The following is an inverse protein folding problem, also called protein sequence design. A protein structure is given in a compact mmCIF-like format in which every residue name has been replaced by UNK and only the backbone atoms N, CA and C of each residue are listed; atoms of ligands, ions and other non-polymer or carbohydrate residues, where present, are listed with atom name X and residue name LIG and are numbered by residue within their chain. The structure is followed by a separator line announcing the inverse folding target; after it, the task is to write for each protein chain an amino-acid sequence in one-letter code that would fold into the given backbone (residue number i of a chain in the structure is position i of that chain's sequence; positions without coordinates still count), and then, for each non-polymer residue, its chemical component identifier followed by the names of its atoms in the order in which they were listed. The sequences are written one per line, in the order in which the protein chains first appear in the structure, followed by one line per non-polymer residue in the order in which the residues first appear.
data_IF_568710246762
#
_entry.id   IF_568710246762
#
_cell.length_a   1.000
_cell.length_b   1.000
_cell.length_c   1.000
_cell.angle_alpha   90.00
_cell.angle_beta   90.00
_cell.angle_gamma   90.00
#
_symmetry.space_group_name_H-M   'P 1'
#
loop_
_entity.id
_entity.type
_entity.pdbx_description
1 polymer ?
#
# COMPACT_ATOMS: atom_id res chain seq x y z
N UNK A 1 33.97 28.70 60.84
CA UNK A 1 33.80 29.65 59.64
C UNK A 1 32.18 29.16 59.29
N UNK A 2 30.90 30.02 59.63
CA UNK A 2 30.14 29.95 58.26
C UNK A 2 30.21 31.23 57.97
N UNK A 3 29.34 30.86 56.84
CA UNK A 3 28.52 32.24 56.11
C UNK A 3 28.17 31.70 54.68
N UNK A 4 26.64 31.84 54.90
CA UNK A 4 26.11 31.85 53.60
C UNK A 4 25.91 32.31 52.64
N UNK A 5 25.62 32.07 51.57
CA UNK A 5 25.19 33.25 50.28
C UNK A 5 24.12 33.01 49.80
N UNK A 6 23.40 34.26 49.72
CA UNK A 6 21.65 34.11 49.01
C UNK A 6 21.78 34.47 47.81
N UNK A 7 20.79 34.33 47.05
CA UNK A 7 20.29 33.79 45.71
C UNK A 7 21.04 34.83 44.20
N UNK A 8 20.95 34.46 43.08
CA UNK A 8 21.20 35.81 42.24
C UNK A 8 20.27 34.65 41.27
N UNK A 9 18.85 35.06 41.00
CA UNK A 9 17.60 34.78 40.10
C UNK A 9 18.23 35.50 38.49
N UNK A 10 18.07 34.74 37.68
CA UNK A 10 17.72 35.06 36.35
C UNK A 10 18.92 35.34 35.71
N UNK A 11 19.14 34.42 34.33
CA UNK A 11 19.38 35.34 32.76
C UNK A 11 19.65 33.65 31.98
N UNK A 12 18.53 33.17 31.99
CA UNK A 12 18.76 32.07 30.90
C UNK A 12 18.12 32.21 29.91
N UNK A 13 19.03 32.47 28.65
CA UNK A 13 17.95 32.65 26.94
C UNK A 13 17.07 31.58 27.25
N UNK A 14 15.85 31.88 26.93
CA UNK A 14 14.69 30.85 26.38
C UNK A 14 15.06 29.85 25.36
N UNK A 15 15.09 28.77 25.73
CA UNK A 15 15.00 27.74 24.33
C UNK A 15 13.94 27.79 23.70
N UNK A 16 13.70 28.78 22.92
CA UNK A 16 11.84 28.57 22.30
C UNK A 16 12.08 29.30 20.82
N UNK A 17 13.34 28.10 20.33
CA UNK A 17 13.12 28.20 18.61
C UNK A 17 13.55 27.21 17.95
N UNK A 18 13.00 25.51 18.08
CA UNK A 18 13.50 24.69 17.48
C UNK A 18 11.61 24.24 17.60
N UNK A 19 10.63 24.53 17.87
CA UNK A 19 9.32 23.71 17.19
C UNK A 19 8.40 24.58 16.88
N UNK A 20 8.75 25.22 15.70
CA UNK A 20 8.14 25.66 14.60
C UNK A 20 8.70 25.12 13.17
N UNK A 21 8.14 24.12 12.38
CA UNK A 21 8.53 23.79 11.00
C UNK A 21 8.37 22.00 10.53
N UNK A 22 7.00 21.73 11.31
CA UNK A 22 6.31 20.07 11.16
C UNK A 22 4.83 20.08 11.28
N UNK A 23 4.57 20.87 10.16
CA UNK A 23 3.05 20.85 9.65
C UNK A 23 3.64 20.86 7.95
N UNK A 24 4.07 20.14 7.38
CA UNK A 24 3.80 20.01 5.72
C UNK A 24 2.88 19.05 5.51
N UNK A 25 1.74 19.54 5.95
CA UNK A 25 0.27 18.83 5.29
C UNK A 25 0.51 18.83 3.74
N UNK A 26 0.66 17.81 3.25
CA UNK A 26 -0.01 17.64 1.74
C UNK A 26 -1.17 18.04 1.94
N UNK A 27 -1.54 19.24 1.62
CA UNK A 27 -2.81 19.56 1.93
C UNK A 27 -3.54 19.04 0.14
N UNK A 28 -5.09 18.45 -0.07
CA UNK A 28 -5.37 17.86 -0.92
C UNK A 28 -5.24 18.49 -2.19
N UNK A 29 -4.87 19.80 -1.75
CA UNK A 29 -4.27 20.81 -2.94
C UNK A 29 -3.20 20.38 -3.48
N UNK A 30 -2.00 20.43 -2.73
CA UNK A 30 -0.77 19.40 -2.72
C UNK A 30 -0.86 18.18 -3.58
N UNK A 31 -1.71 17.37 -3.38
CA UNK A 31 -1.95 15.86 -3.94
C UNK A 31 -2.55 16.17 -4.91
N UNK A 32 -3.40 17.31 -5.93
CA UNK A 32 -3.69 17.68 -6.96
C UNK A 32 -2.60 18.03 -7.49
N UNK A 33 -1.66 18.89 -7.40
CA UNK A 33 -0.64 18.81 -7.80
C UNK A 33 0.70 17.67 -8.34
N UNK A 34 0.10 16.45 -7.98
CA UNK A 34 0.69 15.33 -8.37
C UNK A 34 0.41 14.61 -9.65
N UNK A 35 0.07 16.07 -10.98
CA UNK A 35 -0.44 15.66 -12.19
C UNK A 35 0.88 14.82 -12.58
N UNK A 36 1.00 14.10 -13.02
CA UNK A 36 1.79 13.31 -14.97
C UNK A 36 3.43 13.64 -13.59
N UNK A 37 3.66 12.55 -13.08
CA UNK A 37 5.18 11.63 -13.40
C UNK A 37 5.18 10.31 -13.77
N UNK A 38 3.96 9.83 -13.45
CA UNK A 38 4.33 8.09 -14.19
C UNK A 38 3.28 8.43 -15.44
N UNK A 39 3.83 7.81 -16.53
CA UNK A 39 3.16 7.57 -17.60
C UNK A 39 2.87 5.71 -17.20
N UNK A 40 1.37 5.75 -17.25
CA UNK A 40 1.20 4.17 -17.02
C UNK A 40 1.72 3.62 -18.26
N UNK A 41 3.08 1.89 -17.75
CA UNK A 41 2.98 1.42 -18.10
C UNK A 41 2.23 0.13 -18.40
N UNK A 42 1.88 -0.83 -19.55
CA UNK A 42 1.41 -1.96 -19.33
C UNK A 42 2.26 -2.89 -20.49
N UNK A 43 1.54 -3.98 -20.48
CA UNK A 43 2.17 -5.23 -21.06
C UNK A 43 1.59 -6.42 -20.74
N UNK A 44 1.00 -7.74 -21.46
CA UNK A 44 0.44 -9.02 -20.84
C UNK A 44 1.77 -9.64 -20.53
N UNK A 45 1.24 -10.30 -19.46
CA UNK A 45 1.69 -11.55 -18.98
C UNK A 45 1.18 -12.92 -18.79
N UNK A 46 1.77 -14.48 -19.36
CA UNK A 46 1.10 -15.54 -19.47
C UNK A 46 1.95 -16.31 -19.72
N UNK A 47 2.41 -16.76 -18.18
CA UNK A 47 3.43 -17.54 -17.71
C UNK A 47 2.47 -18.78 -17.05
N UNK A 48 3.58 -19.64 -17.07
CA UNK A 48 2.77 -21.51 -16.43
C UNK A 48 2.65 -20.83 -14.46
N UNK A 49 3.27 -19.88 -14.01
CA UNK A 49 3.06 -19.57 -12.64
C UNK A 49 1.93 -18.72 -12.27
N UNK A 50 1.90 -17.71 -12.90
CA UNK A 50 0.90 -16.98 -13.77
C UNK A 50 -0.70 -18.08 -13.84
N UNK A 51 -0.65 -18.37 -14.57
CA UNK A 51 -1.98 -19.39 -14.68
C UNK A 51 -2.10 -20.93 -13.83
N UNK A 52 -0.94 -21.06 -12.94
CA UNK A 52 -1.31 -21.79 -11.39
C UNK A 52 -2.08 -20.95 -10.32
N UNK A 53 -1.96 -20.04 -10.46
CA UNK A 53 -2.83 -18.89 -9.53
C UNK A 53 -4.65 -19.10 -10.09
N UNK A 54 -4.75 -19.56 -10.95
CA UNK A 54 -6.54 -19.62 -11.30
C UNK A 54 -6.87 -20.56 -10.96
N UNK A 55 -7.32 -20.92 -9.26
CA UNK A 55 -7.89 -21.59 -8.82
C UNK A 55 -9.45 -21.62 -9.35
N UNK A 56 -10.84 -22.53 -8.79
CA UNK A 56 -11.63 -22.49 -9.26
C UNK A 56 -12.46 -21.49 -8.05
N UNK A 57 -12.02 -21.40 -7.09
CA UNK A 57 -11.80 -20.67 -5.62
C UNK A 57 -11.58 -18.67 -6.02
N UNK A 58 -10.06 -18.49 -6.84
CA UNK A 58 -9.67 -17.16 -7.51
C UNK A 58 -10.96 -17.22 -8.14
N UNK A 59 -10.99 -17.21 -9.64
CA UNK A 59 -11.86 -17.21 -10.64
C UNK A 59 -13.42 -16.82 -9.57
N UNK A 60 -14.00 -17.67 -8.76
CA UNK A 60 -15.13 -17.21 -8.13
C UNK A 60 -15.30 -15.87 -7.54
N UNK A 61 -13.95 -15.52 -6.81
CA UNK A 61 -13.80 -14.43 -6.30
C UNK A 61 -13.40 -12.98 -7.31
N UNK A 62 -13.06 -13.25 -8.17
CA UNK A 62 -12.78 -12.23 -9.45
C UNK A 62 -14.12 -12.29 -10.14
N UNK A 63 -14.92 -13.18 -10.60
CA UNK A 63 -16.21 -12.87 -10.99
C UNK A 63 -17.11 -12.37 -10.09
N UNK A 64 -17.06 -12.64 -8.85
CA UNK A 64 -17.77 -11.69 -7.41
C UNK A 64 -17.49 -10.31 -8.15
N UNK A 65 -16.39 -9.65 -7.99
CA UNK A 65 -15.78 -7.87 -7.73
C UNK A 65 -16.96 -7.79 -9.18
N UNK A 66 -16.31 -8.01 -10.16
CA UNK A 66 -16.85 -7.74 -11.56
C UNK A 66 -18.49 -7.82 -11.54
N UNK A 67 -19.02 -8.82 -11.08
CA UNK A 67 -20.73 -8.57 -10.93
C UNK A 67 -21.17 -7.61 -10.02
N UNK A 68 -20.51 -7.09 -9.25
CA UNK A 68 -20.15 -6.05 -8.14
C UNK A 68 -19.84 -4.77 -8.57
N UNK A 69 -19.59 -4.98 -9.81
CA UNK A 69 -18.88 -3.45 -10.69
C UNK A 69 -17.84 -2.75 -10.22
N UNK A 70 -16.61 -3.96 -9.31
CA UNK A 70 -15.28 -3.33 -8.56
C UNK A 70 -14.39 -4.60 -9.52
N UNK A 71 -13.22 -3.30 -9.51
CA UNK A 71 -12.15 -4.05 -10.14
C UNK A 71 -11.16 -4.46 -8.86
N UNK A 72 -10.32 -5.74 -9.05
CA UNK A 72 -9.85 -6.40 -8.81
C UNK A 72 -8.61 -6.82 -9.36
N UNK A 73 -7.74 -6.62 -8.72
CA UNK A 73 -5.93 -7.13 -9.18
C UNK A 73 -4.90 -7.44 -8.37
N UNK A 74 -4.21 -8.62 -8.81
CA UNK A 74 -3.09 -8.97 -7.61
C UNK A 74 -2.00 -7.70 -7.71
N UNK A 75 -1.37 -7.63 -6.26
CA UNK A 75 -0.72 -6.60 -6.15
C UNK A 75 0.61 -6.89 -5.35
N UNK A 76 1.25 -5.88 -5.65
CA UNK A 76 2.59 -6.28 -4.58
C UNK A 76 3.79 -7.04 -4.96
N UNK A 77 4.42 -7.42 -3.87
CA UNK A 77 5.51 -8.76 -3.96
C UNK A 77 5.02 -9.79 -4.83
N UNK A 78 3.46 -10.10 -5.02
CA UNK A 78 3.10 -11.30 -5.47
C UNK A 78 3.28 -11.27 -7.47
N UNK A 79 3.43 -9.50 -7.49
CA UNK A 79 3.47 -9.33 -9.15
C UNK A 79 4.85 -9.27 -9.48
N UNK A 80 5.55 -8.82 -8.60
CA UNK A 80 7.20 -9.14 -8.45
C UNK A 80 8.16 -10.66 -8.54
N UNK A 81 7.14 -12.00 -7.70
CA UNK A 81 7.30 -12.63 -7.63
C UNK A 81 7.05 -13.32 -9.30
N UNK A 82 6.10 -13.23 -9.75
CA UNK A 82 5.64 -13.69 -10.60
C UNK A 82 6.42 -13.40 -11.97
N UNK A 83 6.96 -11.99 -12.17
CA UNK A 83 7.36 -11.33 -12.85
C UNK A 83 9.42 -11.82 -12.82
N UNK A 84 9.64 -12.39 -11.27
CA UNK A 84 10.39 -13.08 -11.56
C UNK A 84 10.63 -14.75 -11.73
N UNK A 85 9.24 -15.16 -12.66
CA UNK A 85 9.69 -16.72 -12.70
C UNK A 85 8.84 -17.60 -11.84
N UNK A 86 8.41 -17.07 -10.21
CA UNK A 86 8.28 -17.75 -9.31
C UNK A 86 6.89 -17.79 -8.87
N UNK A 87 6.36 -18.70 -7.89
CA UNK A 87 5.17 -18.70 -7.56
C UNK A 87 5.21 -18.05 -6.35
N UNK A 88 4.18 -17.55 -6.27
CA UNK A 88 4.13 -16.24 -5.16
C UNK A 88 3.53 -17.29 -3.79
N UNK A 89 3.84 -17.10 -2.69
CA UNK A 89 3.60 -17.80 -1.37
C UNK A 89 2.24 -17.46 -1.15
N UNK A 90 2.33 -16.16 -1.02
CA UNK A 90 1.11 -15.15 -0.28
C UNK A 90 0.82 -14.03 -1.48
N UNK A 91 -0.63 -13.91 -2.10
CA UNK A 91 -1.05 -13.39 -3.16
C UNK A 91 -2.19 -12.04 -2.33
N UNK A 92 -1.76 -10.55 -2.59
CA UNK A 92 -2.17 -10.12 -2.03
C UNK A 92 -3.08 -9.40 -3.40
N UNK A 93 -4.36 -8.81 -2.95
CA UNK A 93 -5.57 -8.32 -3.92
C UNK A 93 -5.40 -6.64 -3.38
N UNK A 94 -5.73 -5.89 -4.65
CA UNK A 94 -6.25 -4.54 -4.08
C UNK A 94 -7.48 -4.59 -5.57
N UNK A 95 -8.56 -3.40 -4.09
CA UNK A 95 -9.53 -3.27 -5.24
C UNK A 95 -10.09 -1.37 -4.87
N UNK A 96 -11.09 -1.70 -6.04
CA UNK A 96 -11.90 -0.33 -5.80
C UNK A 96 -13.11 -0.12 -4.75
N UNK A 97 -13.42 -1.15 -4.36
CA UNK A 97 -14.15 -1.10 -3.40
C UNK A 97 -13.71 -1.10 -2.25
N UNK A 98 -14.83 -0.38 -1.17
CA UNK A 98 -14.61 0.35 -0.01
C UNK A 98 -14.97 -1.49 1.22
N UNK A 99 -13.92 -1.06 2.21
CA UNK A 99 -14.79 -2.53 3.27
C UNK A 99 -15.80 -2.35 3.53
N UNK A 100 -16.83 -1.14 3.59
CA UNK A 100 -17.98 -1.71 3.92
C UNK A 100 -18.87 -2.00 2.40
N UNK A 101 -18.12 -1.88 1.38
CA UNK A 101 -18.60 -2.45 -0.09
C UNK A 101 -18.54 -3.84 0.33
N UNK A 102 -17.24 -4.35 -0.04
CA UNK A 102 -16.84 -5.57 0.16
C UNK A 102 -17.53 -6.74 1.34
N UNK A 103 -17.92 -6.10 2.71
CA UNK A 103 -18.72 -6.85 3.54
C UNK A 103 -20.22 -7.23 3.32
N UNK A 104 -20.85 -5.69 2.72
CA UNK A 104 -22.19 -5.74 2.05
C UNK A 104 -22.58 -7.04 0.94
N UNK A 105 -21.02 -7.19 0.10
CA UNK A 105 -20.96 -7.92 -1.31
C UNK A 105 -21.02 -9.09 -0.64
N UNK A 106 -20.01 -9.57 0.69
CA UNK A 106 -19.65 -10.86 0.88
C UNK A 106 -20.52 -11.47 1.67
N UNK A 107 -21.37 -11.05 2.56
CA UNK A 107 -22.36 -11.13 3.31
C UNK A 107 -23.90 -11.50 2.44
N UNK A 108 -23.88 -10.78 1.47
CA UNK A 108 -25.61 -11.08 0.11
C UNK A 108 -25.23 -12.62 -0.04
N UNK A 109 -23.72 -12.38 -0.78
CA UNK A 109 -22.92 -13.89 -1.42
C UNK A 109 -22.95 -14.62 -0.29
N UNK A 110 -23.48 -14.47 1.00
CA UNK A 110 -23.02 -15.66 1.99
C UNK A 110 -21.68 -16.11 1.80
N UNK A 111 -20.78 -15.67 1.77
CA UNK A 111 -19.26 -15.60 1.58
C UNK A 111 -18.99 -15.22 2.95
N UNK A 112 -17.88 -16.26 3.61
CA UNK A 112 -17.45 -16.56 5.05
C UNK A 112 -16.18 -15.36 4.95
N UNK A 113 -16.30 -14.06 6.15
CA UNK A 113 -15.08 -13.31 6.40
C UNK A 113 -14.21 -13.50 7.29
N UNK A 114 -13.18 -13.95 7.51
CA UNK A 114 -12.50 -14.40 8.83
C UNK A 114 -11.78 -13.48 9.64
N UNK A 115 -11.40 -12.48 9.23
CA UNK A 115 -10.46 -11.68 10.15
C UNK A 115 -11.11 -10.12 10.19
N UNK A 116 -12.09 -9.08 10.83
CA UNK A 116 -12.01 -7.99 11.16
C UNK A 116 -11.09 -6.61 11.62
N UNK A 117 -9.85 -7.34 12.24
CA UNK A 117 -8.82 -6.27 12.49
C UNK A 117 -8.30 -5.96 11.71
N UNK A 118 -8.18 -6.74 10.45
CA UNK A 118 -7.50 -5.70 9.36
C UNK A 118 -8.47 -4.14 8.79
N UNK A 119 -9.78 -3.96 9.25
CA UNK A 119 -10.47 -3.55 8.55
C UNK A 119 -10.36 -1.90 8.79
N UNK A 120 -9.41 -1.62 9.52
CA UNK A 120 -8.97 -0.58 10.20
C UNK A 120 -8.03 0.21 9.14
N UNK A 121 -7.45 -0.66 7.98
CA UNK A 121 -6.31 -0.16 7.33
C UNK A 121 -7.32 -0.70 5.97
N UNK A 122 -8.41 -1.07 5.52
CA UNK A 122 -9.14 -1.73 4.25
C UNK A 122 -9.00 -3.00 3.93
N UNK A 123 -8.85 -3.82 4.83
CA UNK A 123 -8.07 -5.13 4.38
C UNK A 123 -9.35 -5.82 4.68
N UNK A 124 -10.06 -6.71 3.88
CA UNK A 124 -11.05 -7.88 4.11
C UNK A 124 -10.62 -9.07 3.76
N UNK A 125 -10.76 -10.36 5.29
CA UNK A 125 -9.92 -11.41 4.12
C UNK A 125 -11.17 -12.86 4.00
N UNK A 126 -11.53 -12.68 2.85
CA UNK A 126 -12.80 -13.49 2.23
C UNK A 126 -11.92 -15.49 2.04
N UNK A 127 -13.36 -15.82 2.75
CA UNK A 127 -12.74 -17.46 2.61
C UNK A 127 -13.92 -17.99 1.67
N UNK A 128 -13.39 -18.48 0.69
CA UNK A 128 -13.80 -18.92 -1.03
C UNK A 128 -14.63 -20.73 -0.14
N UNK A 129 -15.37 -21.10 -0.45
CA UNK A 129 -15.55 -22.56 -0.63
C UNK A 129 -15.06 -23.08 0.68
N UNK A 130 -14.83 -22.30 1.90
CA UNK A 130 -14.43 -22.96 3.04
C UNK A 130 -13.18 -23.76 2.65
N UNK A 131 -12.29 -23.27 1.77
CA UNK A 131 -10.56 -24.06 1.51
C UNK A 131 -9.84 -22.88 1.09
N UNK A 132 -9.71 -22.17 0.83
CA UNK A 132 -8.80 -20.83 0.02
C UNK A 132 -8.98 -19.63 0.74
N UNK A 133 -8.17 -18.88 1.65
CA UNK A 133 -8.23 -17.07 1.75
C UNK A 133 -7.77 -16.48 0.91
N UNK A 134 -8.43 -14.95 0.85
CA UNK A 134 -7.95 -14.01 -0.23
C UNK A 134 -7.90 -12.91 0.62
N UNK A 135 -6.64 -12.24 1.01
CA UNK A 135 -6.74 -10.80 1.46
C UNK A 135 -6.89 -9.62 0.02
N UNK A 136 -8.00 -9.22 0.48
CA UNK A 136 -8.32 -7.84 -0.36
C UNK A 136 -8.10 -6.66 0.41
N UNK A 137 -7.86 -5.56 -0.30
CA UNK A 137 -7.17 -4.39 0.72
C UNK A 137 -7.64 -3.12 -0.62
N UNK A 138 -8.91 -2.69 0.11
CA UNK A 138 -9.00 -1.33 -0.76
C UNK A 138 -7.84 -0.10 -1.04
N UNK A 139 -7.58 0.29 -2.32
CA UNK A 139 -7.07 0.96 -2.94
C UNK A 139 -7.07 2.44 -1.62
N UNK A 140 -5.80 3.08 -1.07
CA UNK A 140 -5.96 4.20 -0.23
C UNK A 140 -4.95 4.44 -0.07
N UNK A 141 -4.65 6.12 0.57
CA UNK A 141 -3.61 7.24 0.83
C UNK A 141 -3.50 7.32 1.92
N UNK A 142 -2.00 7.62 2.35
CA UNK A 142 -1.85 7.55 3.88
C UNK A 142 -1.77 9.44 4.34
N UNK A 143 -2.89 9.96 4.92
CA UNK A 143 -2.71 10.98 5.15
C UNK A 143 -2.12 11.77 6.26
N UNK A 144 -1.78 10.66 7.71
CA UNK A 144 -1.14 11.05 8.72
C UNK A 144 -0.54 9.70 9.14
N UNK A 145 1.09 10.16 9.26
CA UNK A 145 1.97 9.13 9.87
C UNK A 145 2.49 9.80 11.16
N UNK A 146 1.59 10.07 12.40
CA UNK A 146 2.22 10.41 13.81
C UNK A 146 3.51 9.25 14.03
N UNK A 147 3.92 8.19 13.61
CA UNK A 147 4.90 7.42 13.89
C UNK A 147 4.35 6.14 14.41
N UNK A 148 2.94 5.69 14.88
CA UNK A 148 2.12 4.75 15.76
C UNK A 148 0.66 5.08 15.17
N UNK A 149 -0.10 5.26 14.41
CA UNK A 149 -1.50 5.27 13.37
C UNK A 149 -1.14 6.22 12.24
N UNK A 150 -1.64 5.45 11.51
CA UNK A 150 -1.93 6.06 9.94
C UNK A 150 -2.97 5.91 9.82
N UNK A 151 -3.58 7.43 9.72
CA UNK A 151 -5.12 7.82 9.09
C UNK A 151 -4.84 7.10 7.32
N UNK A 152 -5.94 6.17 6.84
CA UNK A 152 -5.83 6.29 5.80
C UNK A 152 -7.41 6.66 5.16
N UNK A 153 -7.07 7.18 3.85
CA UNK A 153 -8.09 7.54 3.00
C UNK A 153 -8.61 6.74 1.57
N UNK A 154 -9.64 6.37 2.00
CA UNK A 154 -9.60 5.00 0.57
C UNK A 154 -10.04 5.96 -0.85
N UNK A 155 -9.86 5.40 -1.88
CA UNK A 155 -9.45 5.92 -3.25
C UNK A 155 -10.02 4.52 -4.35
N UNK A 156 -10.14 5.19 -5.34
CA UNK A 156 -10.29 4.40 -6.26
C UNK A 156 -9.54 4.49 -7.55
N UNK A 157 -8.27 5.03 -7.43
CA UNK A 157 -7.15 5.63 -8.21
C UNK A 157 -6.07 5.03 -7.66
N UNK A 158 -5.96 4.08 -8.68
CA UNK A 158 -4.60 2.88 -8.67
C UNK A 158 -3.39 3.50 -8.73
N UNK A 159 -3.09 4.74 -9.27
CA UNK A 159 -1.82 5.82 -9.59
C UNK A 159 -1.14 6.09 -7.89
N UNK A 160 -2.76 6.52 -7.24
CA UNK A 160 -2.00 6.98 -5.67
C UNK A 160 -2.10 6.34 -4.79
N UNK A 161 -2.63 4.81 -4.93
CA UNK A 161 -2.48 4.00 -3.96
C UNK A 161 -1.37 3.24 -4.12
N UNK A 162 -0.31 2.69 -5.88
CA UNK A 162 1.28 2.70 -6.26
C UNK A 162 1.73 3.80 -5.49
N UNK A 163 1.65 5.07 -5.52
CA UNK A 163 2.64 5.54 -4.93
C UNK A 163 3.04 5.78 -3.49
N UNK A 164 1.62 5.07 -2.73
CA UNK A 164 2.12 5.09 -1.41
C UNK A 164 2.73 3.80 -0.66
N UNK A 165 3.20 2.98 -1.80
CA UNK A 165 3.85 2.15 -1.67
C UNK A 165 5.29 2.24 -1.70
N UNK A 166 6.09 1.35 -0.91
CA UNK A 166 7.61 1.53 -0.57
C UNK A 166 8.18 1.64 -2.01
N UNK A 167 8.54 0.28 -2.27
CA UNK A 167 9.71 0.32 -3.39
C UNK A 167 9.12 0.34 -4.80
N UNK A 168 9.71 0.46 -5.96
CA UNK A 168 8.96 0.44 -7.37
C UNK A 168 8.23 -0.63 -7.61
N UNK A 169 9.40 -1.86 -7.50
CA UNK A 169 9.26 -3.06 -7.68
C UNK A 169 8.03 -4.03 -7.12
N UNK A 170 7.50 -3.09 -5.30
CA UNK A 170 6.47 -3.85 -4.84
C UNK A 170 5.32 -3.01 -5.24
N UNK A 171 5.44 -1.87 -6.48
CA UNK A 171 4.23 -0.49 -6.76
C UNK A 171 3.34 -1.20 -7.81
N UNK A 172 3.61 -2.35 -8.45
CA UNK A 172 2.72 -2.22 -9.48
C UNK A 172 1.71 -3.34 -9.32
N UNK A 173 0.69 -3.65 -10.08
CA UNK A 173 -0.69 -3.95 -10.23
C UNK A 173 -1.05 -5.36 -11.15
N UNK A 174 -1.19 -6.13 -11.18
CA UNK A 174 -1.44 -7.16 -12.03
C UNK A 174 -3.05 -7.76 -12.22
N UNK A 175 -3.85 -7.44 -13.57
CA UNK A 175 -4.92 -7.85 -14.09
C UNK A 175 -4.99 -9.39 -13.94
N UNK A 176 -6.32 -9.94 -14.06
CA UNK A 176 -6.53 -11.07 -14.17
C UNK A 176 -6.66 -11.46 -15.51
N UNK A 177 -6.48 -10.58 -16.35
CA UNK A 177 -6.27 -10.94 -18.01
C UNK A 177 -4.70 -10.55 -18.41
N UNK A 178 -3.55 -10.71 -17.21
CA UNK A 178 -2.65 -10.56 -17.19
C UNK A 178 -2.26 -9.50 -17.53
N UNK A 179 -2.77 -8.65 -17.36
CA UNK A 179 -2.55 -7.09 -18.14
C UNK A 179 -1.14 -6.60 -16.87
N UNK A 180 -0.04 -6.26 -16.75
CA UNK A 180 0.52 -5.89 -15.96
C UNK A 180 0.14 -3.94 -16.20
N UNK A 181 -0.04 -3.38 -14.58
CA UNK A 181 -0.01 -1.86 -14.41
C UNK A 181 1.44 -1.40 -13.67
N UNK A 182 2.39 -0.70 -14.52
CA UNK A 182 3.31 0.00 -13.78
C UNK A 182 3.16 1.21 -13.57
N UNK A 183 3.06 1.95 -12.56
CA UNK A 183 3.23 3.53 -12.67
C UNK A 183 4.18 4.20 -12.26
N UNK A 184 5.68 3.08 -11.95
CA UNK A 184 6.52 4.06 -11.02
C UNK A 184 8.36 3.05 -12.08
N UNK A 185 8.08 2.32 -13.15
CA UNK A 185 9.23 1.80 -13.63
C UNK A 185 9.37 0.64 -12.87
N UNK A 186 8.54 0.25 -12.12
CA UNK A 186 9.17 -1.52 -11.52
C UNK A 186 9.28 -2.78 -12.00
N UNK A 187 9.39 -2.58 -12.95
CA UNK A 187 9.52 -3.23 -14.04
C UNK A 187 10.81 -3.36 -14.29
N UNK A 188 11.26 -2.45 -15.05
CA UNK A 188 12.45 -2.13 -15.96
C UNK A 188 13.33 -2.41 -14.50
N UNK A 189 13.15 -1.66 -13.15
CA UNK A 189 14.20 -1.49 -11.85
C UNK A 189 14.38 -3.42 -11.55
N UNK A 190 13.17 -4.11 -11.83
CA UNK A 190 13.08 -5.69 -11.51
C UNK A 190 14.53 -6.30 -12.38
N UNK A 191 14.22 -5.88 -13.90
CA UNK A 191 14.77 -6.46 -14.85
C UNK A 191 16.50 -6.02 -14.65
N UNK A 192 16.65 -4.83 -14.30
CA UNK A 192 18.31 -4.19 -14.10
C UNK A 192 18.47 -4.93 -12.50
N UNK A 193 17.70 -5.48 -11.38
CA UNK A 193 18.16 -5.97 -10.02
C UNK A 193 17.98 -4.20 -9.22
N UNK A 194 17.57 -3.57 -9.74
CA UNK A 194 17.62 -1.90 -8.61
C UNK A 194 16.33 -2.32 -7.51
N UNK A 195 16.62 -2.00 -6.11
CA UNK A 195 15.76 -2.09 -5.37
C UNK A 195 15.92 -0.19 -5.12
N UNK A 196 14.82 0.44 -5.70
CA UNK A 196 14.05 1.81 -5.48
C UNK A 196 13.25 1.71 -4.79
N UNK A 197 13.34 3.25 -4.38
CA UNK A 197 12.10 3.54 -3.62
C UNK A 197 11.25 4.61 -4.39
N UNK A 198 9.75 4.54 -4.30
CA UNK A 198 8.94 5.14 -4.93
C UNK A 198 9.09 6.67 -4.52
N UNK A 199 9.30 7.55 -5.68
CA UNK A 199 10.01 8.74 -5.07
C UNK A 199 10.70 9.07 -4.55
N UNK A 200 11.00 9.95 -4.03
CA UNK A 200 12.03 10.31 -3.09
C UNK A 200 12.29 9.39 -1.70
N UNK A 201 13.31 9.08 -1.80
CA UNK A 201 14.08 8.02 -0.83
C UNK A 201 14.43 8.79 0.63
N UNK A 202 14.67 9.66 0.60
CA UNK A 202 14.89 10.54 2.29
C UNK A 202 13.26 10.65 3.06
N UNK A 203 12.41 10.98 2.51
CA UNK A 203 11.23 11.25 2.26
C UNK A 203 9.79 9.72 2.66
N UNK A 204 10.82 8.99 2.07
CA UNK A 204 9.94 7.60 2.19
C UNK A 204 10.54 7.04 3.14
N UNK A 205 11.26 7.40 3.70
CA UNK A 205 12.30 6.65 5.06
C UNK A 205 11.87 7.34 6.39
N UNK A 206 11.48 8.88 5.84
CA UNK A 206 10.98 9.48 7.52
C UNK A 206 9.64 9.14 7.47
N UNK A 207 8.93 8.88 6.61
CA UNK A 207 7.44 7.81 6.42
C UNK A 207 7.07 7.21 7.17
N UNK A 208 8.23 6.05 7.48
CA UNK A 208 8.45 4.92 8.10
C UNK A 208 9.65 4.03 7.76
N UNK A 209 10.46 4.29 9.11
CA UNK A 209 11.80 3.81 9.55
C UNK A 209 12.38 2.08 8.97
N UNK A 210 10.67 1.68 9.58
CA UNK A 210 10.99 0.08 9.14
C UNK A 210 11.16 0.07 7.18
N UNK A 211 10.72 0.67 6.33
CA UNK A 211 11.55 0.96 5.53
C UNK A 211 12.78 0.64 5.01
N UNK A 212 13.68 1.27 5.77
CA UNK A 212 15.14 0.98 5.87
C UNK A 212 15.60 -0.94 5.83
N UNK A 213 15.23 -1.38 6.96
CA UNK A 213 14.63 -2.98 6.90
C UNK A 213 14.57 -3.89 5.80
N UNK A 214 12.95 -3.07 4.90
CA UNK A 214 12.47 -3.55 4.03
C UNK A 214 13.35 -3.29 2.77
N UNK A 215 14.44 -2.26 2.95
CA UNK A 215 15.19 -2.51 1.64
C UNK A 215 16.26 -3.74 1.43
N UNK A 216 16.50 -4.18 2.33
CA UNK A 216 17.59 -4.91 3.02
C UNK A 216 17.04 -6.37 2.73
N UNK A 217 15.96 -6.48 3.13
CA UNK A 217 15.49 -8.28 2.85
C UNK A 217 15.30 -8.14 1.66
#
# INVERSE_FOLDING_TARGET
MFWTATGVSRLFPRTTQIFKSWSRIASYSQLSNFKKKGKLKTMKIDTPEFRALFTPELLKLESLFKSYQHELRIAGGAVRDLLMGKTPHDVDFATTATPEEMKTMFEKEKIRMINAKGEEHGTITARINDKENYEVTTLRIDVVTDGRRAKVEFTRDWQLDANRRDLTVNSMFLGFDGTLYDYFNGKEDLEQRRVKFVGNAEERIQEDYLRILRYFR
#
